data_IF_304301676650
#
_entry.id   IF_304301676650
#
_cell.length_a   1.000
_cell.length_b   1.000
_cell.length_c   1.000
_cell.angle_alpha   90.00
_cell.angle_beta   90.00
_cell.angle_gamma   90.00
#
_symmetry.space_group_name_H-M   'P 1'
#
loop_
_entity.id
_entity.type
_entity.pdbx_description
1 polymer ?
#
# COMPACT_ATOMS: atom_id res chain seq x y z
N UNK A 1 -4.49 15.61 -17.25
CA UNK A 1 -5.11 16.21 -15.82
C UNK A 1 -3.91 15.23 -15.29
N UNK A 2 -3.19 15.26 -14.45
CA UNK A 2 -2.35 14.79 -13.37
C UNK A 2 -3.86 14.07 -12.64
N UNK A 3 -3.85 13.07 -12.32
CA UNK A 3 -4.44 11.89 -10.83
C UNK A 3 -3.36 11.74 -10.22
N UNK A 4 -4.01 12.45 -9.34
CA UNK A 4 -3.69 12.64 -7.53
C UNK A 4 -3.76 11.16 -7.52
N UNK A 5 -2.61 10.64 -7.13
CA UNK A 5 -2.78 9.28 -6.69
C UNK A 5 -3.44 9.56 -5.34
N UNK A 6 -4.66 9.03 -5.01
CA UNK A 6 -5.71 8.42 -3.71
C UNK A 6 -4.36 8.01 -2.67
N UNK A 7 -4.34 8.56 -1.27
CA UNK A 7 -3.24 7.95 -0.16
C UNK A 7 -3.21 6.41 -0.85
N UNK A 8 -4.38 5.24 -0.76
CA UNK A 8 -4.69 4.11 -1.03
C UNK A 8 -3.67 3.41 -2.11
N UNK A 9 -3.49 4.21 -3.45
CA UNK A 9 -3.06 3.80 -4.72
C UNK A 9 -1.38 4.25 -4.31
N UNK A 10 -0.74 5.27 -3.27
CA UNK A 10 0.24 5.57 -2.92
C UNK A 10 0.89 4.41 -1.79
N UNK A 11 -0.02 3.91 -0.89
CA UNK A 11 0.08 2.59 -0.46
C UNK A 11 0.41 1.37 -1.02
N UNK A 12 -0.29 1.12 -2.29
CA UNK A 12 -0.23 -0.12 -3.26
C UNK A 12 1.39 0.04 -3.43
N UNK A 13 1.73 1.23 -4.45
CA UNK A 13 2.58 1.79 -4.77
C UNK A 13 3.89 1.33 -4.03
N UNK A 14 3.59 2.12 -2.59
CA UNK A 14 5.01 2.01 -1.86
C UNK A 14 5.35 0.54 -1.66
N UNK A 15 4.34 -0.86 -1.48
CA UNK A 15 4.49 -2.20 -1.52
C UNK A 15 5.41 -2.76 -2.74
N UNK A 16 4.99 -2.07 -3.64
CA UNK A 16 5.05 -2.74 -5.02
C UNK A 16 7.02 -2.07 -5.11
N UNK A 17 7.01 -0.90 -4.60
CA UNK A 17 8.60 -0.78 -4.77
C UNK A 17 9.48 -0.86 -3.47
N UNK A 18 8.63 -1.71 -2.42
CA UNK A 18 9.50 -2.51 -1.65
C UNK A 18 9.46 -1.94 -0.10
N UNK A 19 9.12 -1.00 -0.16
CA UNK A 19 9.14 0.20 1.16
C UNK A 19 8.45 -0.62 2.32
N UNK A 20 8.51 0.04 3.74
CA UNK A 20 8.16 -0.74 4.94
C UNK A 20 6.24 -0.44 4.78
N UNK A 21 5.74 -0.91 5.65
CA UNK A 21 4.14 -0.27 6.09
C UNK A 21 4.31 1.30 6.85
N UNK A 22 5.39 0.78 8.16
CA UNK A 22 5.66 1.86 9.17
C UNK A 22 6.55 3.34 7.99
N UNK A 23 7.02 3.25 6.47
CA UNK A 23 7.15 4.03 6.41
C UNK A 23 6.29 4.97 5.41
N UNK A 24 4.87 5.09 6.46
CA UNK A 24 4.15 5.99 6.03
C UNK A 24 4.27 7.15 5.93
N UNK A 25 4.11 7.95 4.84
CA UNK A 25 4.44 9.71 4.94
C UNK A 25 3.53 10.81 5.54
N UNK A 26 2.41 9.36 5.87
CA UNK A 26 0.98 10.25 6.74
C UNK A 26 1.36 10.35 7.83
N UNK A 27 1.04 11.09 9.17
CA UNK A 27 0.75 11.27 10.62
C UNK A 27 -0.25 10.22 10.65
N UNK A 28 0.26 9.99 12.00
CA UNK A 28 -1.23 8.81 12.57
C UNK A 28 -2.65 9.16 12.83
N UNK A 29 -2.54 10.96 12.94
CA UNK A 29 -3.68 11.45 12.96
C UNK A 29 -5.06 11.47 11.48
N UNK A 30 -4.25 11.11 10.73
CA UNK A 30 -4.55 11.60 9.42
C UNK A 30 -5.10 10.29 8.44
N UNK A 31 -6.51 10.59 8.27
CA UNK A 31 -7.45 9.79 7.80
C UNK A 31 -6.63 8.83 5.96
N UNK A 32 -5.76 9.76 5.68
CA UNK A 32 -4.87 9.37 4.08
C UNK A 32 -4.06 8.21 4.99
N UNK A 33 -3.48 8.24 6.06
CA UNK A 33 -2.51 7.03 6.70
C UNK A 33 -3.60 5.69 7.09
N UNK A 34 -5.03 6.11 7.01
CA UNK A 34 -5.59 4.13 7.09
C UNK A 34 -5.66 4.11 5.60
N UNK A 35 -5.86 4.89 4.97
CA UNK A 35 -6.48 4.22 3.59
C UNK A 35 -4.65 4.21 2.58
N UNK A 36 -3.92 4.50 2.83
CA UNK A 36 -2.71 4.13 2.45
C UNK A 36 -2.33 2.86 3.14
N UNK A 37 -2.44 2.36 4.25
CA UNK A 37 -2.39 0.99 5.04
C UNK A 37 -3.22 0.02 4.69
N UNK A 38 -4.21 0.67 4.09
CA UNK A 38 -5.15 -0.56 3.66
C UNK A 38 -4.81 -0.76 2.08
N UNK A 39 -4.11 0.06 1.54
CA UNK A 39 -3.60 -0.27 -0.09
C UNK A 39 -2.35 -0.94 -0.02
N UNK A 40 -1.56 -0.33 1.08
CA UNK A 40 -0.56 -1.13 1.46
C UNK A 40 -0.28 -2.95 1.68
N UNK A 41 -1.49 -2.81 2.89
CA UNK A 41 -1.86 -4.58 3.40
C UNK A 41 -2.33 -5.17 2.17
N UNK A 42 -3.15 -4.58 1.10
CA UNK A 42 -3.87 -5.13 0.02
C UNK A 42 -3.11 -5.72 -1.02
N UNK A 43 -1.66 -4.66 -1.40
CA UNK A 43 -0.64 -5.25 -2.03
C UNK A 43 -0.30 -6.19 -1.82
N UNK A 44 0.16 -6.40 -0.30
CA UNK A 44 1.00 -7.34 0.52
C UNK A 44 -0.07 -8.71 0.21
N UNK A 45 -0.84 -8.90 0.35
CA UNK A 45 -1.89 -9.40 0.25
C UNK A 45 -1.64 -11.06 -1.10
N UNK A 46 -1.98 -9.89 -1.75
CA UNK A 46 -2.10 -9.86 -3.35
C UNK A 46 -0.39 -10.73 -3.65
N UNK A 47 0.67 -10.24 -3.08
CA UNK A 47 2.05 -10.94 -3.51
C UNK A 47 1.77 -11.95 -2.78
N UNK A 48 1.16 -11.99 -1.40
CA UNK A 48 1.39 -13.55 -0.53
C UNK A 48 0.64 -14.59 -1.53
N UNK A 49 -0.13 -14.14 -2.09
CA UNK A 49 -1.23 -14.87 -2.83
C UNK A 49 -0.53 -15.43 -4.33
N UNK A 50 0.14 -14.65 -4.82
CA UNK A 50 0.86 -14.89 -6.02
C UNK A 50 2.42 -16.13 -5.43
N UNK A 51 3.06 -16.01 -4.43
CA UNK A 51 3.77 -16.90 -4.07
C UNK A 51 3.20 -18.38 -3.38
N UNK A 52 2.26 -18.30 -2.85
CA UNK A 52 1.69 -19.84 -2.76
C UNK A 52 1.20 -20.17 -3.85
N UNK A 53 1.04 -20.28 -4.44
CA UNK A 53 0.48 -20.78 -5.87
C UNK A 53 1.48 -21.42 -7.08
N UNK A 54 2.66 -22.13 -5.80
CA UNK A 54 3.59 -22.83 -6.69
C UNK A 54 2.44 -24.60 -6.63
N UNK A 55 2.82 -25.60 -7.42
CA UNK A 55 2.01 -26.47 -7.19
C UNK A 55 2.94 -27.47 -6.39
#
# INVERSE_FOLDING_TARGET
>A
MEKAKSAFEEGIDAFERGKARDDCPYPVADDRRKLWIEGWDKAKRADDLLVDGTP
#
